data_IF_852878839560
#
_entry.id   IF_852878839560
#
_cell.length_a   1.000
_cell.length_b   1.000
_cell.length_c   1.000
_cell.angle_alpha   90.00
_cell.angle_beta   90.00
_cell.angle_gamma   90.00
#
_symmetry.space_group_name_H-M   'P 1'
#
loop_
_entity.id
_entity.type
_entity.pdbx_description
1 polymer ?
#
# COMPACT_ATOMS: atom_id res chain seq x y z
N UNK A 1 -60.12 -40.20 -44.30
CA UNK A 1 -59.78 -40.21 -42.61
C UNK A 1 -58.23 -41.17 -42.45
N UNK A 2 -57.48 -40.40 -41.63
CA UNK A 2 -56.38 -41.20 -40.86
C UNK A 2 -55.08 -40.84 -41.01
N UNK A 3 -55.17 -39.05 -40.32
CA UNK A 3 -53.77 -38.15 -40.40
C UNK A 3 -52.78 -38.85 -39.62
N UNK A 4 -51.85 -38.99 -40.36
CA UNK A 4 -50.62 -38.90 -39.64
C UNK A 4 -49.75 -38.16 -38.57
N UNK A 5 -50.00 -38.33 -37.32
CA UNK A 5 -49.66 -37.21 -36.83
C UNK A 5 -47.71 -37.68 -36.37
N UNK A 6 -46.87 -36.98 -36.46
CA UNK A 6 -45.32 -36.67 -35.87
C UNK A 6 -45.31 -35.21 -35.08
N UNK A 7 -45.20 -35.28 -33.90
CA UNK A 7 -44.78 -34.43 -33.37
C UNK A 7 -43.52 -33.73 -33.67
N UNK A 8 -43.07 -32.91 -34.13
CA UNK A 8 -41.70 -32.04 -34.74
C UNK A 8 -41.41 -31.43 -33.28
N UNK A 9 -40.36 -32.25 -32.26
CA UNK A 9 -40.02 -31.96 -31.31
C UNK A 9 -39.06 -30.78 -31.56
N UNK A 10 -39.29 -29.12 -31.29
CA UNK A 10 -38.49 -28.41 -31.14
C UNK A 10 -38.02 -28.22 -29.96
N UNK A 11 -36.54 -29.11 -29.74
CA UNK A 11 -35.54 -28.44 -28.48
C UNK A 11 -34.77 -26.89 -28.74
N UNK A 12 -35.68 -25.88 -28.55
CA UNK A 12 -34.64 -24.66 -28.88
C UNK A 12 -34.19 -24.91 -27.26
N UNK A 13 -32.41 -25.15 -26.92
CA UNK A 13 -31.68 -24.97 -26.22
C UNK A 13 -31.31 -23.70 -26.22
N UNK A 14 -32.16 -22.39 -25.38
CA UNK A 14 -31.86 -21.39 -25.68
C UNK A 14 -31.02 -21.32 -24.00
N UNK A 15 -29.00 -22.08 -24.54
CA UNK A 15 -28.25 -21.75 -23.23
C UNK A 15 -27.63 -20.68 -23.23
N UNK A 16 -27.79 -19.48 -22.58
CA UNK A 16 -27.34 -18.28 -22.08
C UNK A 16 -26.23 -18.97 -21.46
N UNK A 17 -24.78 -19.57 -22.16
CA UNK A 17 -23.67 -19.63 -21.32
C UNK A 17 -23.15 -18.26 -20.61
N UNK A 18 -23.49 -18.30 -19.07
CA UNK A 18 -22.59 -17.06 -18.96
C UNK A 18 -21.05 -17.04 -19.37
N UNK A 19 -20.30 -16.01 -19.62
CA UNK A 19 -19.26 -16.01 -20.16
C UNK A 19 -18.06 -17.03 -19.29
N UNK A 20 -17.49 -18.06 -19.61
CA UNK A 20 -17.02 -18.75 -18.87
C UNK A 20 -15.76 -17.80 -17.73
N UNK A 21 -15.59 -17.73 -16.96
CA UNK A 21 -14.59 -17.11 -16.26
C UNK A 21 -13.48 -17.24 -16.42
N UNK A 22 -12.50 -16.43 -17.01
CA UNK A 22 -11.02 -17.20 -17.35
C UNK A 22 -10.20 -17.80 -16.11
N UNK A 23 -9.90 -18.78 -16.71
CA UNK A 23 -9.13 -19.64 -15.27
C UNK A 23 -8.26 -18.74 -14.93
N UNK A 24 -8.01 -19.17 -13.50
CA UNK A 24 -6.91 -18.59 -12.83
C UNK A 24 -5.47 -18.60 -13.68
N UNK A 25 -5.21 -19.32 -14.29
CA UNK A 25 -3.96 -19.52 -15.09
C UNK A 25 -3.62 -18.67 -16.40
N UNK A 26 -4.95 -18.67 -16.85
CA UNK A 26 -5.02 -17.83 -18.16
C UNK A 26 -5.07 -16.23 -17.58
N UNK A 27 -5.65 -15.67 -16.35
CA UNK A 27 -5.81 -14.40 -15.59
C UNK A 27 -3.91 -14.19 -15.43
N UNK A 28 -3.43 -15.60 -14.75
CA UNK A 28 -1.65 -15.07 -14.32
C UNK A 28 -0.91 -14.89 -15.44
N UNK A 29 -1.14 -15.61 -16.98
CA UNK A 29 -0.24 -15.73 -18.00
C UNK A 29 -0.61 -13.87 -18.92
N UNK A 30 -1.64 -13.75 -18.48
CA UNK A 30 -2.35 -12.03 -19.26
C UNK A 30 -1.64 -11.24 -18.26
N UNK A 31 -1.72 -11.78 -17.20
CA UNK A 31 -1.22 -10.44 -16.30
C UNK A 31 0.46 -10.25 -16.40
N UNK A 32 0.84 -11.38 -15.91
CA UNK A 32 2.37 -11.63 -15.97
C UNK A 32 3.37 -10.72 -17.25
N UNK A 33 2.02 -11.28 -18.73
CA UNK A 33 2.33 -10.81 -20.17
C UNK A 33 2.44 -9.03 -19.75
N UNK A 34 1.55 -8.62 -19.33
CA UNK A 34 1.75 -7.33 -19.23
C UNK A 34 2.05 -6.35 -18.47
N UNK A 35 3.12 -6.90 -17.53
CA UNK A 35 4.12 -7.14 -16.32
C UNK A 35 5.19 -6.78 -17.19
N UNK A 36 5.74 -8.10 -17.95
CA UNK A 36 7.00 -8.14 -18.87
C UNK A 36 7.07 -7.23 -19.45
N UNK A 37 6.16 -6.50 -20.21
CA UNK A 37 6.26 -6.03 -21.33
C UNK A 37 6.15 -4.42 -21.00
N UNK A 38 6.11 -3.85 -20.00
CA UNK A 38 6.03 -2.66 -19.21
C UNK A 38 7.08 -2.17 -18.99
N UNK A 39 7.74 -1.23 -19.57
CA UNK A 39 9.24 -0.66 -19.57
C UNK A 39 9.34 0.52 -18.86
N UNK A 40 8.30 0.87 -18.41
CA UNK A 40 8.30 2.27 -18.14
C UNK A 40 7.66 2.39 -16.35
N UNK A 41 7.73 3.68 -15.51
CA UNK A 41 6.84 3.83 -14.06
C UNK A 41 5.52 3.93 -14.89
N UNK A 42 4.62 2.77 -13.84
CA UNK A 42 3.42 2.15 -14.20
C UNK A 42 2.72 1.48 -13.16
N UNK A 43 1.91 2.49 -12.73
CA UNK A 43 0.56 1.24 -11.57
C UNK A 43 -0.56 0.80 -12.56
N UNK A 44 -0.19 -0.50 -12.77
CA UNK A 44 -0.91 -1.54 -13.74
C UNK A 44 -2.22 -1.75 -12.83
N UNK A 45 -3.20 -1.95 -12.98
CA UNK A 45 -4.34 -2.25 -12.54
C UNK A 45 -5.52 -3.05 -13.12
N UNK A 46 -5.90 -4.46 -12.64
CA UNK A 46 -6.11 -5.91 -13.41
C UNK A 46 -7.95 -5.75 -12.10
N UNK A 47 -8.87 -5.38 -12.73
CA UNK A 47 -10.56 -5.49 -12.42
C UNK A 47 -11.16 -6.90 -12.41
N UNK A 48 -11.94 -7.09 -11.40
CA UNK A 48 -13.12 -8.18 -11.61
C UNK A 48 -12.47 -9.81 -11.31
N UNK A 49 -11.27 -9.64 -10.58
CA UNK A 49 -10.12 -10.59 -10.25
C UNK A 49 -10.83 -11.26 -9.00
N UNK A 50 -11.52 -12.68 -9.01
CA UNK A 50 -12.62 -13.39 -7.67
C UNK A 50 -11.35 -13.15 -6.38
N UNK A 51 -11.77 -13.31 -5.17
CA UNK A 51 -11.08 -13.45 -4.07
C UNK A 51 -10.09 -14.95 -3.92
N UNK A 52 -10.55 -16.17 -4.57
CA UNK A 52 -9.73 -17.38 -4.88
C UNK A 52 -8.33 -16.78 -5.97
N UNK A 53 -8.95 -16.45 -6.71
CA UNK A 53 -8.02 -16.49 -8.30
C UNK A 53 -7.06 -14.79 -7.55
N UNK A 54 -7.59 -14.20 -6.94
CA UNK A 54 -6.64 -12.69 -7.24
C UNK A 54 -5.61 -13.31 -5.92
N UNK A 55 -5.46 -13.67 -4.98
CA UNK A 55 -4.74 -14.12 -3.88
C UNK A 55 -4.01 -15.52 -4.72
N UNK A 56 -4.28 -16.37 -5.28
CA UNK A 56 -3.54 -17.16 -5.57
C UNK A 56 -2.49 -16.57 -6.90
N UNK A 57 -2.71 -15.62 -7.56
CA UNK A 57 -1.95 -15.09 -8.62
C UNK A 57 -1.35 -14.00 -8.09
N UNK A 58 -1.35 -13.28 -6.98
CA UNK A 58 -0.99 -12.43 -6.03
C UNK A 58 0.34 -13.28 -5.37
N UNK A 59 -0.05 -14.35 -4.59
CA UNK A 59 1.05 -15.34 -4.49
C UNK A 59 2.18 -15.89 -4.86
N UNK A 60 1.86 -16.35 -6.21
CA UNK A 60 2.25 -17.00 -7.19
C UNK A 60 3.25 -16.37 -7.94
N UNK A 61 3.22 -14.69 -8.09
CA UNK A 61 4.14 -13.67 -8.80
C UNK A 61 5.68 -13.76 -7.98
N UNK A 62 5.31 -14.00 -6.68
CA UNK A 62 6.74 -14.06 -5.63
C UNK A 62 7.47 -15.29 -6.50
N UNK A 63 6.86 -16.46 -6.87
CA UNK A 63 7.71 -17.73 -7.32
C UNK A 63 8.50 -17.51 -8.69
N UNK A 64 7.83 -16.48 -9.55
CA UNK A 64 7.96 -16.26 -10.78
C UNK A 64 9.26 -15.42 -11.09
N UNK A 65 10.54 -16.58 -11.77
CA UNK A 65 11.69 -15.97 -11.57
C UNK A 65 11.59 -14.66 -12.38
N UNK A 66 11.17 -13.93 -13.68
CA UNK A 66 10.58 -13.47 -14.85
C UNK A 66 10.24 -12.17 -13.99
N UNK A 67 8.97 -12.28 -13.32
CA UNK A 67 8.35 -10.98 -12.21
C UNK A 67 9.54 -10.69 -11.44
N UNK A 68 10.27 -11.71 -10.63
CA UNK A 68 10.92 -11.56 -9.46
C UNK A 68 12.19 -10.73 -10.11
N UNK A 69 12.67 -10.53 -11.23
CA UNK A 69 13.83 -9.51 -11.58
C UNK A 69 13.24 -8.12 -12.20
N UNK A 70 12.08 -8.31 -12.33
CA UNK A 70 11.38 -7.09 -12.11
C UNK A 70 11.22 -5.76 -10.79
N UNK A 71 10.78 -6.70 -9.97
CA UNK A 71 10.83 -6.18 -8.37
C UNK A 71 9.50 -5.25 -8.61
N UNK A 72 8.20 -5.65 -9.20
CA UNK A 72 7.05 -4.68 -9.26
C UNK A 72 6.57 -5.22 -7.61
N UNK A 73 5.69 -4.09 -7.14
CA UNK A 73 5.31 -4.12 -5.80
C UNK A 73 3.62 -4.35 -6.42
N UNK A 74 3.32 -5.92 -5.68
CA UNK A 74 2.20 -6.43 -6.02
C UNK A 74 1.05 -6.47 -5.09
N UNK A 75 -0.29 -6.19 -5.35
CA UNK A 75 -1.06 -6.15 -4.24
C UNK A 75 -2.70 -6.67 -4.97
N UNK A 76 -3.32 -6.90 -3.89
CA UNK A 76 -4.71 -7.47 -4.43
C UNK A 76 -5.81 -7.26 -3.16
N UNK A 77 -6.62 -6.67 -3.67
CA UNK A 77 -7.63 -6.26 -2.72
C UNK A 77 -9.23 -7.28 -2.85
N UNK A 78 -9.13 -8.10 -1.99
CA UNK A 78 -10.43 -8.86 -2.62
C UNK A 78 -12.22 -8.26 -2.36
N UNK A 79 -12.08 -7.04 -1.60
CA UNK A 79 -13.73 -6.23 -1.81
C UNK A 79 -13.44 -5.58 -3.11
N UNK A 80 -12.49 -5.08 -3.49
CA UNK A 80 -12.69 -4.01 -4.91
C UNK A 80 -12.37 -5.38 -5.69
N UNK A 81 -12.48 -6.54 -5.61
CA UNK A 81 -11.67 -7.63 -6.78
C UNK A 81 -10.51 -6.98 -7.71
N UNK A 82 -9.70 -5.85 -6.92
CA UNK A 82 -8.05 -5.63 -7.86
C UNK A 82 -7.17 -5.97 -7.25
N UNK A 83 -6.39 -6.47 -8.65
CA UNK A 83 -4.92 -6.25 -8.36
C UNK A 83 -4.27 -5.44 -8.87
N UNK A 84 -3.37 -5.30 -8.53
CA UNK A 84 -2.28 -4.26 -8.87
C UNK A 84 -1.13 -4.59 -9.13
N UNK A 85 -0.06 -3.92 -9.76
CA UNK A 85 1.28 -4.60 -9.69
C UNK A 85 1.79 -2.93 -10.39
N UNK A 86 3.00 -2.65 -9.70
CA UNK A 86 3.86 -0.84 -9.27
C UNK A 86 4.76 -1.54 -10.59
N UNK A 87 5.08 -1.33 -11.33
CA UNK A 87 6.48 -1.14 -12.33
C UNK A 87 7.34 -0.30 -12.19
N UNK A 88 8.42 -0.16 -12.16
CA UNK A 88 9.61 0.49 -12.19
C UNK A 88 9.10 1.71 -11.23
N UNK A 89 9.04 1.81 -10.11
CA UNK A 89 8.21 2.85 -8.78
C UNK A 89 9.67 3.72 -9.09
N UNK A 90 9.34 5.24 -9.54
CA UNK A 90 10.23 6.58 -9.16
C UNK A 90 10.92 6.45 -7.91
N UNK A 91 11.97 7.18 -7.55
CA UNK A 91 12.80 7.33 -6.72
C UNK A 91 12.16 8.44 -5.50
N UNK A 92 10.82 9.03 -6.45
CA UNK A 92 9.86 9.54 -5.37
C UNK A 92 9.41 9.71 -4.68
N UNK A 93 8.74 8.22 -5.18
CA UNK A 93 7.48 7.52 -4.33
C UNK A 93 8.67 6.73 -3.48
N UNK A 94 9.82 6.50 -3.58
CA UNK A 94 10.97 5.71 -2.34
C UNK A 94 11.27 6.61 -1.20
N UNK A 95 11.11 7.90 -1.77
CA UNK A 95 11.78 8.94 -0.74
C UNK A 95 11.78 8.83 0.94
N UNK A 96 10.40 8.01 0.88
CA UNK A 96 9.84 8.34 2.59
C UNK A 96 10.63 6.94 2.90
N UNK A 97 11.43 5.74 2.14
CA UNK A 97 12.30 4.80 3.36
C UNK A 97 13.15 5.32 3.46
N UNK A 98 14.13 6.04 2.81
CA UNK A 98 15.16 7.02 3.89
C UNK A 98 15.01 7.43 4.68
N UNK A 99 13.71 8.69 4.47
CA UNK A 99 13.25 9.29 5.68
C UNK A 99 13.12 8.81 7.15
N UNK A 100 11.92 7.31 6.78
CA UNK A 100 11.63 6.45 8.29
C UNK A 100 12.91 6.09 8.40
N UNK A 101 13.86 5.65 7.50
CA UNK A 101 15.11 5.53 8.57
C UNK A 101 16.00 6.34 9.36
N UNK A 102 16.11 7.29 8.67
CA UNK A 102 16.75 7.94 9.51
C UNK A 102 15.82 9.04 10.90
N UNK A 103 14.35 8.71 10.52
CA UNK A 103 13.76 9.49 11.69
C UNK A 103 13.85 8.17 12.73
N UNK A 104 13.92 6.97 12.43
CA UNK A 104 14.37 5.51 13.55
C UNK A 104 15.60 5.50 14.54
N UNK A 105 16.87 6.12 13.23
CA UNK A 105 18.22 6.72 13.97
C UNK A 105 18.02 7.74 14.76
N UNK A 106 17.54 8.80 14.43
CA UNK A 106 16.71 10.12 15.58
C UNK A 106 16.38 10.03 16.47
N UNK A 107 15.34 8.94 15.98
CA UNK A 107 14.62 8.47 18.07
C UNK A 107 15.85 7.93 19.07
N UNK A 108 16.33 7.13 18.18
CA UNK A 108 17.66 6.95 19.02
C UNK A 108 18.76 7.47 19.64
N UNK A 109 18.97 8.37 19.19
CA UNK A 109 19.95 9.88 19.22
C UNK A 109 19.00 10.82 20.24
N UNK A 110 18.16 10.80 19.96
CA UNK A 110 16.92 11.59 21.10
C UNK A 110 16.72 10.94 22.28
N UNK A 111 17.27 9.52 22.73
CA UNK A 111 17.02 8.62 24.04
C UNK A 111 15.53 8.70 23.58
N UNK A 112 14.74 8.72 22.28
CA UNK A 112 13.23 8.29 22.66
C UNK A 112 13.26 6.34 22.60
N UNK A 113 14.06 6.40 22.01
CA UNK A 113 14.37 4.48 21.57
C UNK A 113 15.92 3.85 22.66
N UNK A 114 15.72 3.30 23.17
CA UNK A 114 17.10 2.54 23.12
C UNK A 114 16.99 1.44 22.14
N UNK A 115 18.65 0.77 21.61
CA UNK A 115 19.04 0.37 21.16
C UNK A 115 18.31 -0.86 21.03
N UNK A 116 18.06 -1.75 22.15
CA UNK A 116 16.85 -2.66 22.31
C UNK A 116 15.41 -2.28 21.68
N UNK A 117 15.30 -1.82 22.08
CA UNK A 117 13.86 -1.30 21.40
C UNK A 117 13.85 -0.65 20.02
N UNK A 118 15.32 0.10 18.84
CA UNK A 118 15.68 0.26 17.67
C UNK A 118 15.57 -1.51 17.33
N UNK A 119 16.48 -2.16 17.78
CA UNK A 119 16.44 -3.60 17.19
C UNK A 119 14.61 -4.64 16.96
N UNK A 120 14.15 -4.32 17.55
CA UNK A 120 12.81 -4.77 17.71
C UNK A 120 12.00 -4.68 16.83
N UNK A 121 11.81 -3.13 15.63
CA UNK A 121 11.06 -1.91 15.18
C UNK A 121 12.00 -2.42 13.17
N UNK A 122 11.99 -3.81 12.96
CA UNK A 122 12.18 -3.74 11.22
C UNK A 122 11.39 -2.75 10.30
N UNK A 123 12.28 -1.34 9.38
CA UNK A 123 12.03 -1.12 8.67
C UNK A 123 12.13 -2.19 7.40
N UNK A 124 10.44 -2.74 6.71
CA UNK A 124 10.62 -3.32 5.79
C UNK A 124 9.97 -2.64 4.44
N UNK A 125 10.67 -3.24 2.80
CA UNK A 125 10.69 -2.72 1.95
C UNK A 125 10.24 -4.27 1.35
N UNK A 126 9.44 -3.76 0.23
CA UNK A 126 9.81 -5.47 -0.62
C UNK A 126 8.92 -6.48 -0.50
N UNK A 127 7.87 -6.48 0.76
CA UNK A 127 7.57 -7.53 1.52
C UNK A 127 6.08 -7.56 1.30
N UNK A 128 5.74 -8.60 0.33
CA UNK A 128 4.38 -9.26 0.64
C UNK A 128 3.75 -9.53 2.09
N UNK A 129 2.49 -9.58 2.42
CA UNK A 129 2.05 -9.62 3.55
C UNK A 129 0.40 -10.07 3.56
N UNK A 130 0.30 -11.74 3.54
CA UNK A 130 -1.04 -11.73 4.06
C UNK A 130 -1.58 -12.09 5.57
N UNK A 131 -2.50 -12.99 5.50
CA UNK A 131 -3.63 -13.26 6.70
C UNK A 131 -4.57 -12.07 7.15
N UNK A 132 -4.72 -10.95 6.66
CA UNK A 132 -6.00 -9.85 6.80
C UNK A 132 -6.92 -11.04 7.46
N UNK A 133 -7.52 -10.15 8.57
CA UNK A 133 -9.12 -10.11 9.01
C UNK A 133 -10.37 -9.93 7.88
N UNK A 134 -11.50 -10.13 8.31
CA UNK A 134 -12.65 -9.92 7.21
C UNK A 134 -13.05 -8.77 7.44
N UNK A 135 -13.11 -8.27 6.06
CA UNK A 135 -13.78 -8.56 5.01
C UNK A 135 -12.73 -9.14 4.36
N UNK A 136 -11.00 -8.85 4.55
CA UNK A 136 -10.13 -8.99 3.76
C UNK A 136 -9.19 -9.78 3.77
N UNK A 137 -9.95 -11.37 3.83
CA UNK A 137 -9.29 -12.68 4.34
C UNK A 137 -8.33 -13.43 2.90
N UNK A 138 -8.40 -12.56 1.83
CA UNK A 138 -7.48 -12.95 0.76
C UNK A 138 -6.70 -11.91 0.25
N UNK A 139 -6.57 -10.89 0.71
CA UNK A 139 -5.74 -10.42 0.59
C UNK A 139 -4.25 -10.35 0.73
N UNK A 140 -3.63 -9.84 -0.21
CA UNK A 140 -2.44 -9.41 -0.45
C UNK A 140 -1.61 -8.22 -0.52
N UNK A 141 -0.84 -7.70 0.55
CA UNK A 141 -0.35 -6.56 0.19
C UNK A 141 0.76 -6.42 0.52
N UNK A 142 1.82 -5.56 -0.26
CA UNK A 142 3.24 -4.86 -0.09
C UNK A 142 2.80 -3.77 -0.01
N UNK A 143 3.41 -3.03 1.39
CA UNK A 143 3.66 -1.88 1.38
C UNK A 143 4.97 -1.34 0.55
N UNK A 144 4.79 0.61 0.48
CA UNK A 144 5.77 1.04 -0.18
C UNK A 144 6.87 1.20 0.93
N UNK A 145 6.52 0.92 1.89
CA UNK A 145 7.75 1.06 3.24
C UNK A 145 6.69 0.63 4.58
N UNK A 146 6.85 -0.43 5.44
CA UNK A 146 6.30 -0.18 6.88
C UNK A 146 7.50 -0.20 8.19
N UNK A 147 6.92 0.15 9.08
CA UNK A 147 7.83 -0.67 10.52
C UNK A 147 6.56 -1.86 11.07
N UNK A 148 7.65 -3.24 11.16
CA UNK A 148 6.87 -4.24 11.96
C UNK A 148 8.16 -4.51 13.39
N UNK A 149 7.60 -4.06 14.02
CA UNK A 149 7.72 -5.25 15.67
C UNK A 149 8.40 -6.25 14.80
N UNK A 150 9.41 -7.05 15.45
CA UNK A 150 9.64 -8.59 15.08
C UNK A 150 8.85 -9.51 15.52
N UNK A 151 8.43 -9.58 16.67
CA UNK A 151 7.10 -10.14 16.73
C UNK A 151 5.70 -10.56 16.33
N UNK A 152 5.59 -9.34 15.12
CA UNK A 152 3.86 -9.85 14.56
C UNK A 152 4.35 -9.57 13.06
N UNK A 153 2.63 -10.62 13.39
CA UNK A 153 2.90 -11.04 12.05
C UNK A 153 2.33 -9.76 9.81
N UNK A 154 1.84 -8.73 10.71
CA UNK A 154 1.56 -7.38 10.20
C UNK A 154 2.46 -6.40 11.05
N UNK A 155 2.73 -5.40 10.24
CA UNK A 155 3.51 -3.69 10.46
C UNK A 155 2.20 -3.27 11.36
N UNK A 156 2.98 -2.25 12.45
CA UNK A 156 2.43 -1.18 13.17
C UNK A 156 1.92 0.37 12.40
N UNK A 157 3.35 0.61 11.77
CA UNK A 157 3.04 1.30 10.73
C UNK A 157 3.20 0.88 9.27
N UNK A 158 2.21 1.17 8.33
CA UNK A 158 2.38 1.29 6.83
C UNK A 158 1.85 2.62 6.25
N UNK A 159 2.98 2.34 4.78
CA UNK A 159 3.16 3.46 4.29
C UNK A 159 2.94 3.31 2.75
N UNK A 160 2.61 4.20 2.19
CA UNK A 160 2.13 4.14 0.87
C UNK A 160 1.89 5.60 0.27
N UNK A 161 2.69 5.73 -0.85
CA UNK A 161 2.76 6.71 -1.74
C UNK A 161 2.56 6.60 -3.31
N UNK A 162 2.14 7.31 -3.52
CA UNK A 162 1.70 7.72 -5.25
C UNK A 162 0.87 9.01 -5.97
N UNK A 163 1.15 9.27 -6.82
CA UNK A 163 0.33 10.42 -7.26
C UNK A 163 -1.10 10.36 -7.39
N UNK A 164 -1.30 11.52 -7.38
CA UNK A 164 -2.62 12.09 -7.53
C UNK A 164 -3.80 11.34 -7.91
N UNK A 165 -3.54 10.53 -9.33
CA UNK A 165 -3.96 9.57 -10.11
C UNK A 165 -4.48 8.40 -9.50
N UNK A 166 -3.60 7.99 -8.59
CA UNK A 166 -4.20 6.66 -8.11
C UNK A 166 -4.37 6.74 -6.33
N UNK A 167 -4.72 8.35 -5.81
CA UNK A 167 -5.44 8.54 -5.20
C UNK A 167 -6.90 7.49 -4.01
N UNK A 168 -7.64 7.11 -5.24
CA UNK A 168 -8.67 6.44 -4.87
C UNK A 168 -8.26 4.79 -4.59
N UNK A 169 -6.87 4.72 -4.79
CA UNK A 169 -6.16 3.33 -4.68
C UNK A 169 -5.48 3.56 -3.13
N UNK A 170 -5.23 4.15 -3.03
CA UNK A 170 -4.07 4.27 -1.82
C UNK A 170 -5.70 4.71 -0.86
N UNK A 171 -6.40 5.36 -1.23
CA UNK A 171 -7.89 5.32 0.20
C UNK A 171 -7.78 3.98 0.40
N UNK A 172 -8.08 2.98 -0.60
CA UNK A 172 -8.48 1.84 -0.42
C UNK A 172 -7.39 0.66 0.14
N UNK A 173 -6.35 1.11 -0.05
CA UNK A 173 -4.98 0.56 1.14
C UNK A 173 -4.96 1.01 2.03
N UNK A 174 -5.02 2.16 2.66
CA UNK A 174 -5.15 2.35 3.68
C UNK A 174 -6.68 1.51 4.32
N UNK A 175 -7.96 1.72 3.87
CA UNK A 175 -9.20 0.31 4.43
C UNK A 175 -8.15 -0.69 4.61
N UNK A 176 -7.61 -1.76 3.74
CA UNK A 176 -7.29 -2.97 3.65
C UNK A 176 -6.27 -2.79 4.96
N UNK A 177 -5.49 -2.10 5.19
CA UNK A 177 -4.15 -2.08 6.02
C UNK A 177 -5.27 -2.20 7.48
N UNK A 178 -5.92 -1.13 7.21
CA UNK A 178 -6.62 -0.30 9.16
C UNK A 178 -8.08 -1.61 9.31
N UNK A 179 -8.79 -1.95 8.52
CA UNK A 179 -9.59 -2.92 8.70
C UNK A 179 -9.57 -4.33 9.20
N UNK A 180 -8.39 -4.72 8.05
CA UNK A 180 -8.31 -5.86 7.90
C UNK A 180 -6.84 -6.04 8.56
N UNK A 181 -5.74 -5.41 8.87
CA UNK A 181 -4.62 -5.63 9.58
C UNK A 181 -4.94 -4.94 11.43
N UNK A 182 -5.25 -6.06 11.99
CA UNK A 182 -5.00 -5.82 13.44
C UNK A 182 -4.54 -5.30 14.33
N UNK A 183 -3.17 -5.62 13.78
CA UNK A 183 -1.85 -4.96 14.09
C UNK A 183 -1.67 -3.79 13.92
N UNK A 184 -1.66 -3.43 12.74
CA UNK A 184 -1.75 -1.44 12.19
C UNK A 184 -2.13 -0.62 12.87
N UNK A 185 -1.24 0.14 13.40
CA UNK A 185 -2.16 1.61 14.12
C UNK A 185 -2.09 2.63 13.05
N UNK A 186 -1.38 2.30 12.75
CA UNK A 186 -1.14 3.59 11.21
C UNK A 186 -0.88 3.25 10.01
N UNK A 187 -1.71 4.28 8.78
CA UNK A 187 -1.33 4.47 8.07
C UNK A 187 -0.79 5.70 7.28
N UNK A 188 0.10 6.05 6.74
CA UNK A 188 0.71 6.96 6.36
C UNK A 188 0.42 7.20 4.67
N UNK A 189 -0.62 8.00 4.34
CA UNK A 189 -0.36 8.22 2.41
C UNK A 189 0.12 8.98 2.50
N UNK A 190 1.19 9.03 1.14
CA UNK A 190 1.76 10.34 0.61
C UNK A 190 0.84 10.61 -1.20
N UNK A 191 0.61 11.82 -1.13
CA UNK A 191 -0.05 12.02 -2.22
C UNK A 191 1.94 12.99 -2.65
N UNK A 192 1.69 12.38 -4.17
CA UNK A 192 2.49 13.61 -4.75
C UNK A 192 1.46 14.23 -6.57
N UNK A 193 1.47 15.15 -6.59
CA UNK A 193 0.79 15.91 -7.60
C UNK A 193 1.34 16.92 -8.28
N UNK A 194 1.72 16.45 -9.80
CA UNK A 194 1.95 17.42 -10.74
C UNK A 194 1.02 18.46 -11.20
N UNK A 195 1.85 19.59 -10.99
CA UNK A 195 1.15 20.63 -10.73
C UNK A 195 1.59 21.50 -12.32
N UNK A 196 0.95 22.57 -12.35
CA UNK A 196 1.10 23.52 -13.47
C UNK A 196 2.80 24.29 -13.16
N UNK A 197 3.92 24.29 -14.62
CA UNK A 197 5.15 24.69 -14.61
C UNK A 197 6.32 23.75 -14.02
N UNK A 198 5.58 22.58 -14.18
CA UNK A 198 6.49 21.73 -13.56
C UNK A 198 7.08 21.39 -12.63
N UNK A 199 6.21 22.05 -11.54
CA UNK A 199 6.15 21.53 -10.02
C UNK A 199 6.00 20.64 -9.38
N UNK A 200 6.09 19.76 -8.27
CA UNK A 200 5.82 18.85 -7.67
C UNK A 200 4.90 19.12 -6.39
N UNK A 201 3.35 19.17 -6.01
CA UNK A 201 3.14 19.21 -4.69
C UNK A 201 3.12 18.33 -4.07
N UNK A 202 3.34 18.09 -2.69
CA UNK A 202 3.45 16.64 -1.84
C UNK A 202 2.16 17.35 -0.52
N UNK A 203 1.60 16.43 -0.16
CA UNK A 203 0.36 16.33 0.64
C UNK A 203 0.95 14.67 1.79
N UNK A 204 0.65 14.90 2.88
CA UNK A 204 1.17 13.69 4.18
C UNK A 204 -0.22 13.65 4.82
N UNK A 205 -0.83 12.42 4.61
CA UNK A 205 -2.05 11.97 5.61
C UNK A 205 -2.06 10.68 6.53
N UNK A 206 -2.17 10.95 7.49
CA UNK A 206 -2.60 10.37 8.77
C UNK A 206 -3.66 9.59 9.22
N UNK A 207 -3.63 8.07 9.06
CA UNK A 207 -4.71 7.50 9.06
C UNK A 207 -4.70 6.49 10.11
N UNK A 208 -5.62 6.55 11.02
CA UNK A 208 -5.30 5.43 12.39
C UNK A 208 -7.21 5.01 12.50
N UNK A 209 -6.88 4.65 14.08
CA UNK A 209 -8.83 4.36 14.25
C UNK A 209 -9.10 5.42 15.65
N UNK A 210 -10.16 5.47 15.81
CA UNK A 210 -10.78 6.23 16.68
C UNK A 210 -11.25 5.41 17.95
N UNK A 211 -11.19 5.75 19.51
CA UNK A 211 -11.76 4.49 20.26
C UNK A 211 -12.80 3.94 20.24
N UNK A 212 -13.83 3.75 19.23
CA UNK A 212 -14.84 3.18 18.49
C UNK A 212 -13.94 2.22 17.28
N UNK A 213 -12.73 2.07 17.03
CA UNK A 213 -12.13 1.75 16.45
C UNK A 213 -12.15 1.93 14.88
N UNK A 214 -13.04 3.13 14.35
CA UNK A 214 -13.43 3.16 13.35
C UNK A 214 -12.21 3.98 12.73
N UNK A 215 -12.04 3.94 11.32
CA UNK A 215 -10.90 4.79 10.70
C UNK A 215 -10.94 5.64 10.55
N UNK A 216 -10.37 6.55 10.88
CA UNK A 216 -10.06 8.12 10.91
C UNK A 216 -9.11 8.89 10.32
N UNK A 217 -8.98 9.85 9.73
CA UNK A 217 -7.86 11.03 9.12
C UNK A 217 -7.53 11.61 10.53
N UNK A 218 -6.05 11.06 11.08
CA UNK A 218 -6.11 12.44 12.12
C UNK A 218 -4.80 13.08 12.13
N UNK A 219 -4.49 13.39 11.03
CA UNK A 219 -3.57 14.51 10.43
C UNK A 219 -3.16 14.90 9.31
N UNK A 220 -3.35 15.84 8.40
CA UNK A 220 -2.87 16.07 7.70
C UNK A 220 -1.65 17.42 7.63
N UNK A 221 -0.66 17.07 6.53
CA UNK A 221 0.57 18.07 6.37
C UNK A 221 0.58 18.11 5.37
N UNK A 222 1.30 19.23 4.91
CA UNK A 222 1.75 19.90 3.56
C UNK A 222 3.18 19.52 3.68
N UNK A 223 3.64 18.42 2.75
CA UNK A 223 5.50 18.41 2.33
C UNK A 223 5.42 19.54 1.23
N UNK A 224 4.80 19.49 0.23
CA UNK A 224 5.11 21.11 -0.98
C UNK A 224 3.60 21.58 -0.85
N UNK A 225 3.88 22.97 -1.05
CA UNK A 225 4.69 23.70 -0.59
C UNK A 225 5.63 23.71 1.13
N UNK A 226 6.34 23.84 1.08
CA UNK A 226 7.07 24.30 2.09
C UNK A 226 6.53 25.75 2.65
N UNK A 227 6.13 25.89 4.29
CA UNK A 227 5.51 26.82 5.01
C UNK A 227 6.24 27.94 5.02
N UNK A 228 5.65 29.08 4.86
CA UNK A 228 6.68 30.56 4.71
C UNK A 228 7.16 30.60 6.34
N UNK A 229 6.53 30.26 7.14
CA UNK A 229 6.77 30.65 8.54
C UNK A 229 7.42 30.33 9.67
N UNK A 230 8.37 29.40 8.98
CA UNK A 230 9.09 28.98 9.71
C UNK A 230 8.57 27.46 10.70
N UNK A 231 7.00 27.42 10.49
CA UNK A 231 6.38 26.44 11.08
C UNK A 231 6.43 25.04 11.18
N UNK A 232 7.18 24.16 12.41
CA UNK A 232 7.84 22.62 12.77
C UNK A 232 6.88 21.99 12.41
N UNK A 233 6.34 21.51 11.23
CA UNK A 233 5.50 20.65 10.76
C UNK A 233 5.94 18.94 11.30
N UNK A 234 5.26 18.57 11.91
CA UNK A 234 5.53 17.03 12.55
C UNK A 234 4.41 15.95 12.63
N UNK A 235 4.74 14.69 12.66
CA UNK A 235 3.94 14.05 13.04
C UNK A 235 4.04 13.05 14.28
N UNK A 236 2.94 13.11 15.33
CA UNK A 236 2.79 12.64 16.90
C UNK A 236 2.90 11.55 16.62
N UNK A 237 3.86 10.71 16.65
CA UNK A 237 3.92 8.89 16.67
C UNK A 237 3.90 8.63 18.24
N UNK A 238 3.34 8.04 18.82
CA UNK A 238 2.87 7.22 20.52
C UNK A 238 4.00 6.15 20.24
N UNK A 239 4.36 5.32 21.46
CA UNK A 239 5.06 4.47 21.35
C UNK A 239 3.89 3.31 21.65
N UNK A 240 2.89 3.25 21.58
CA UNK A 240 1.90 2.64 21.23
C UNK A 240 1.83 2.41 20.17
N UNK A 241 1.49 3.16 18.96
CA UNK A 241 1.38 3.34 17.81
C UNK A 241 2.98 2.63 16.53
N UNK A 242 3.68 2.62 17.52
CA UNK A 242 4.92 2.20 16.51
C UNK A 242 5.18 0.83 17.23
N UNK A 243 5.10 0.44 18.75
CA UNK A 243 5.01 -0.87 19.18
C UNK A 243 3.66 -1.59 18.57
N UNK A 244 2.75 -1.30 18.82
CA UNK A 244 1.79 -2.24 18.96
C UNK A 244 1.27 -3.14 20.51
N UNK A 245 1.55 -3.97 21.07
CA UNK A 245 1.19 -4.93 22.11
C UNK A 245 2.72 -5.26 22.51
N UNK A 246 3.47 -4.97 21.71
CA UNK A 246 5.33 -5.05 22.00
C UNK A 246 6.01 -3.89 22.18
N UNK A 247 5.51 -3.44 23.52
CA UNK A 247 6.08 -2.31 24.19
C UNK A 247 6.84 -2.94 25.16
N UNK A 248 7.78 -2.35 25.46
CA UNK A 248 8.82 -3.15 26.53
C UNK A 248 8.47 -2.72 27.58
N UNK A 249 8.87 -3.44 28.94
CA UNK A 249 8.38 -3.12 30.05
C UNK A 249 8.76 -1.60 30.89
N UNK A 250 7.79 -1.18 31.74
CA UNK A 250 8.32 -0.07 32.43
C UNK A 250 8.09 0.56 31.62
N UNK A 251 7.96 1.07 30.18
CA UNK A 251 7.62 2.33 29.20
C UNK A 251 6.04 2.71 28.92
N UNK A 252 5.85 4.16 28.85
CA UNK A 252 4.37 4.45 28.76
C UNK A 252 4.43 4.15 27.60
N UNK A 253 2.70 3.76 27.06
CA UNK A 253 2.53 3.82 25.35
C UNK A 253 2.50 4.98 25.49
N UNK A 254 1.67 6.28 26.22
CA UNK A 254 1.39 7.44 25.35
C UNK A 254 2.98 8.27 25.00
N UNK A 255 3.57 7.97 25.36
CA UNK A 255 5.26 9.08 24.88
C UNK A 255 5.06 9.06 23.34
N UNK A 256 5.27 10.31 23.21
CA UNK A 256 5.50 10.61 21.51
C UNK A 256 6.90 10.56 21.10
N UNK A 257 6.83 10.90 19.73
CA UNK A 257 8.03 11.23 18.92
C UNK A 257 7.48 11.76 17.94
N UNK A 258 8.03 13.13 17.52
CA UNK A 258 7.88 14.04 16.65
C UNK A 258 8.44 13.73 15.14
N UNK A 259 8.06 12.83 14.05
CA UNK A 259 8.32 12.41 13.07
C UNK A 259 8.45 13.75 12.32
N UNK A 260 9.37 14.31 11.44
CA UNK A 260 10.01 15.95 10.59
C UNK A 260 9.65 15.46 9.57
N UNK A 261 8.68 16.24 9.20
CA UNK A 261 8.16 16.58 7.40
C UNK A 261 9.64 17.47 6.65
N UNK A 262 9.84 18.21 7.28
CA UNK A 262 11.40 18.63 6.99
C UNK A 262 12.05 17.83 6.73
N UNK A 263 12.41 16.96 7.39
CA UNK A 263 13.72 15.74 6.72
C UNK A 263 12.63 15.02 5.61
N UNK A 264 11.27 14.82 5.49
CA UNK A 264 10.90 14.06 4.61
C UNK A 264 11.31 15.18 3.03
N UNK A 265 10.62 16.28 3.21
CA UNK A 265 10.99 17.06 1.94
C UNK A 265 12.48 16.84 1.60
N UNK A 266 13.24 17.30 2.69
CA UNK A 266 15.05 16.99 2.61
C UNK A 266 14.97 15.79 1.41
N UNK A 267 14.60 14.71 1.92
CA UNK A 267 14.50 13.36 1.31
C UNK A 267 14.09 13.26 -0.03
N UNK A 268 12.96 14.08 -0.49
CA UNK A 268 11.94 14.46 -1.61
C UNK A 268 12.59 15.38 -2.78
N UNK A 269 13.51 16.32 -1.79
CA UNK A 269 13.75 17.23 -3.23
C UNK A 269 14.92 17.15 -3.87
N UNK A 270 16.17 16.32 -3.61
CA UNK A 270 16.29 15.73 -4.70
C UNK A 270 15.71 14.65 -5.79
N UNK A 271 14.83 13.59 -5.64
CA UNK A 271 14.21 12.22 -6.03
C UNK A 271 13.41 13.42 -6.58
N UNK A 272 12.57 14.51 -6.64
CA UNK A 272 11.85 15.58 -7.48
C UNK A 272 12.61 16.27 -8.64
N UNK A 273 13.93 16.94 -8.31
CA UNK A 273 14.54 17.69 -9.30
C UNK A 273 15.44 16.42 -10.14
N UNK A 274 15.86 15.36 -9.90
CA UNK A 274 16.34 14.39 -10.28
C UNK A 274 15.67 13.67 -11.51
N UNK A 275 13.91 14.10 -11.86
CA UNK A 275 12.81 13.63 -12.38
C UNK A 275 12.73 14.67 -13.40
N UNK A 276 13.36 16.11 -13.41
CA UNK A 276 13.01 17.02 -13.84
C UNK A 276 12.09 18.34 -13.70
N UNK A 277 11.40 17.47 -12.06
CA UNK A 277 10.56 18.44 -11.36
C UNK A 277 11.33 19.67 -10.46
N UNK A 278 10.57 21.12 -10.11
CA UNK A 278 10.72 21.67 -9.00
C UNK A 278 9.71 21.48 -8.04
N UNK A 279 10.49 21.31 -6.76
CA UNK A 279 9.31 21.21 -5.20
C UNK A 279 8.22 22.49 -5.40
N UNK A 280 7.24 22.26 -5.40
CA UNK A 280 6.11 23.65 -5.49
C UNK A 280 6.55 23.99 -3.91
#
# INVERSE_FOLDING_TARGET
MGSVTSPTRSLRSNTNFPAEEPSAQKLFNNIRNVILSTNHSTDLTFENIFPSAGFQIATSFSEDPEIERLLPRISYNPLTQVLTARVMPTTVHDCHQEWLSNELLDMVMAGFLTVAERKELRLRVGTSFTGFAAPYTSAVKEPDACILPDSLPLPTVAVEAGWSESWPRLEADKDLWLVGGAAVELVLLIRWTNISSGRIKGDLHVHGRDPAGRVVLLRTESIFPAPTNNTNQVIPISRRQLFGSCIFPNRNPADTYNLSITNLRRMADGPIRFMGFIPA
#
